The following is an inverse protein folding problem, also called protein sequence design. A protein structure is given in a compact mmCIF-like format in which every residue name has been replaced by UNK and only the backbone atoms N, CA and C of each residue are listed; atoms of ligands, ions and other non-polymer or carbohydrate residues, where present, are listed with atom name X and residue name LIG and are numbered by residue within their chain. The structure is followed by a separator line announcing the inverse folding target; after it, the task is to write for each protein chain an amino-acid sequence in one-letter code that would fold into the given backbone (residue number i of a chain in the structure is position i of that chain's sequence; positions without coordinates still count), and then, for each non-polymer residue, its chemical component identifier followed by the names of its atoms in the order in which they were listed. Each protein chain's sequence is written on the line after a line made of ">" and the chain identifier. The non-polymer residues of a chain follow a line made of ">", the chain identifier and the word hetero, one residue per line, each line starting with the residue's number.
data_IF_461285890403
#
_entry.id   IF_461285890403
#
_cell.length_a   1.000
_cell.length_b   1.000
_cell.length_c   1.000
_cell.angle_alpha   90.00
_cell.angle_beta   90.00
_cell.angle_gamma   90.00
#
_symmetry.space_group_name_H-M   'P 1'
#
loop_
_entity.id
_entity.type
_entity.pdbx_description
1 polymer ?
#
# COMPACT_ATOMS: atom_id res chain seq x y z
N UNK A 1 -20.64 -16.57 -15.63
CA UNK A 1 -19.62 -15.69 -16.14
C UNK A 1 -18.49 -14.59 -15.56
N UNK A 2 -17.29 -15.40 -15.32
CA UNK A 2 -16.26 -14.84 -14.90
C UNK A 2 -16.39 -14.30 -13.00
N UNK A 3 -16.21 -14.85 -12.47
CA UNK A 3 -15.35 -14.50 -11.03
C UNK A 3 -14.03 -13.84 -10.77
N UNK A 4 -14.32 -12.36 -11.12
CA UNK A 4 -13.42 -11.20 -11.27
C UNK A 4 -13.60 -10.22 -10.71
N UNK A 5 -14.02 -10.20 -9.23
CA UNK A 5 -13.67 -9.07 -8.11
C UNK A 5 -13.25 -9.80 -6.68
N UNK A 6 -12.31 -10.39 -6.69
CA UNK A 6 -12.03 -11.09 -5.58
C UNK A 6 -9.96 -10.09 -5.42
N UNK A 7 -9.63 -9.78 -6.12
CA UNK A 7 -8.79 -8.82 -6.12
C UNK A 7 -8.67 -7.34 -6.79
N UNK A 8 -9.50 -6.34 -5.96
CA UNK A 8 -9.10 -5.41 -5.99
C UNK A 8 -8.07 -5.16 -5.18
N UNK A 9 -7.01 -4.65 -5.90
CA UNK A 9 -5.95 -4.17 -5.55
C UNK A 9 -6.08 -2.80 -5.35
N UNK A 10 -5.80 -2.52 -3.74
CA UNK A 10 -6.24 -1.65 -2.95
C UNK A 10 -4.85 -1.04 -2.98
N UNK A 11 -4.57 0.75 -3.10
CA UNK A 11 -3.72 1.46 -2.46
C UNK A 11 -3.35 1.76 -1.30
N UNK A 12 -2.41 1.78 -1.05
CA UNK A 12 -1.98 2.36 0.07
C UNK A 12 -1.47 3.79 0.53
N UNK A 13 -1.69 4.23 1.12
CA UNK A 13 -1.78 5.68 1.73
C UNK A 13 -0.10 6.06 1.24
N UNK A 14 0.89 4.63 1.64
CA UNK A 14 1.92 5.11 0.82
C UNK A 14 2.28 4.98 -0.61
N UNK A 15 0.87 4.49 -1.37
CA UNK A 15 0.85 4.49 -2.75
C UNK A 15 0.56 6.12 -3.27
N UNK A 16 -0.18 6.46 -2.45
CA UNK A 16 -0.26 7.73 -2.60
C UNK A 16 0.51 9.19 -2.23
N UNK A 17 1.45 8.77 -1.30
CA UNK A 17 2.47 9.55 -1.13
C UNK A 17 3.69 9.60 -1.82
N UNK A 18 3.70 8.55 -2.59
CA UNK A 18 5.23 8.25 -3.93
C UNK A 18 4.32 8.06 -5.35
N UNK A 19 3.35 8.55 -5.40
CA UNK A 19 2.54 9.20 -6.30
C UNK A 19 2.85 10.07 -7.06
N UNK A 20 2.83 10.37 -8.40
CA UNK A 20 2.93 11.97 -9.50
C UNK A 20 1.62 11.42 -10.41
N UNK A 21 0.87 12.44 -10.75
CA UNK A 21 -0.11 12.59 -11.92
C UNK A 21 0.56 12.45 -12.87
N UNK A 22 1.88 12.98 -13.10
CA UNK A 22 2.66 12.92 -14.65
C UNK A 22 3.23 11.35 -14.82
N UNK A 23 3.55 10.71 -13.69
CA UNK A 23 3.97 9.21 -14.19
C UNK A 23 2.49 8.87 -14.06
N UNK A 24 1.67 8.96 -13.59
CA UNK A 24 0.32 7.74 -13.88
C UNK A 24 -0.64 7.94 -14.91
N UNK A 25 -0.27 9.19 -15.64
CA UNK A 25 -0.32 9.30 -17.39
C UNK A 25 0.71 8.95 -18.05
N UNK A 26 2.01 8.48 -17.45
CA UNK A 26 2.91 7.78 -18.06
C UNK A 26 2.51 6.21 -18.10
N UNK A 27 1.97 5.70 -16.73
CA UNK A 27 1.47 4.32 -16.65
C UNK A 27 0.59 4.08 -17.37
N UNK A 28 -0.39 4.52 -17.66
CA UNK A 28 -1.44 4.42 -17.94
C UNK A 28 -1.36 4.46 -19.89
N UNK A 29 -0.44 4.86 -20.19
CA UNK A 29 0.31 5.45 -22.14
C UNK A 29 0.83 3.84 -21.99
N UNK A 30 1.58 3.50 -20.88
CA UNK A 30 2.33 2.24 -21.27
C UNK A 30 1.83 0.81 -21.83
N UNK A 31 0.98 0.36 -21.86
CA UNK A 31 -0.15 -0.84 -22.43
C UNK A 31 -0.08 -0.47 -23.83
N UNK A 32 -0.05 0.71 -24.30
CA UNK A 32 -0.22 0.82 -25.77
C UNK A 32 0.99 1.53 -26.89
N UNK A 33 2.08 1.25 -26.04
CA UNK A 33 3.47 1.67 -26.33
C UNK A 33 3.73 0.10 -27.20
N UNK A 34 4.95 0.13 -27.73
CA UNK A 34 5.90 -1.19 -28.57
C UNK A 34 6.82 -1.81 -27.44
N UNK A 35 6.75 -2.71 -27.34
CA UNK A 35 7.44 -3.63 -26.39
C UNK A 35 8.58 -2.76 -25.93
N UNK A 36 9.77 -2.68 -26.90
CA UNK A 36 10.82 -2.07 -26.59
C UNK A 36 10.45 -0.76 -25.59
N UNK A 37 9.93 0.17 -25.57
CA UNK A 37 9.57 1.83 -25.14
C UNK A 37 8.85 0.89 -24.06
N UNK A 38 7.99 0.12 -23.93
CA UNK A 38 7.11 -0.55 -21.99
C UNK A 38 7.97 -1.12 -21.47
N UNK A 39 9.48 -1.46 -21.91
CA UNK A 39 10.44 -1.60 -20.91
C UNK A 39 11.05 -0.15 -20.57
N UNK A 40 11.67 0.37 -20.96
CA UNK A 40 11.99 1.54 -20.96
C UNK A 40 11.42 2.15 -20.28
N UNK A 41 10.00 2.70 -20.09
CA UNK A 41 9.27 3.52 -19.84
C UNK A 41 8.98 2.86 -18.44
N UNK A 42 8.56 1.36 -18.41
CA UNK A 42 8.49 1.03 -17.18
C UNK A 42 9.10 0.86 -15.99
N UNK A 43 10.68 0.92 -16.61
CA UNK A 43 11.20 0.97 -15.84
C UNK A 43 11.99 2.02 -14.96
N UNK A 44 11.62 3.32 -16.26
CA UNK A 44 11.87 4.50 -15.84
C UNK A 44 11.09 5.60 -15.19
N UNK A 45 9.07 4.66 -14.87
CA UNK A 45 8.40 5.13 -13.69
C UNK A 45 8.69 4.43 -12.82
N UNK A 46 9.40 3.39 -12.71
CA UNK A 46 9.29 2.61 -11.26
C UNK A 46 10.91 3.02 -10.47
N UNK A 47 11.99 3.56 -11.38
CA UNK A 47 13.51 4.39 -10.78
C UNK A 47 12.40 5.61 -9.94
N UNK A 48 11.62 6.61 -10.60
CA UNK A 48 11.00 7.61 -10.06
C UNK A 48 10.28 7.52 -8.76
N UNK A 49 9.37 6.25 -9.03
CA UNK A 49 8.64 6.02 -7.40
C UNK A 49 9.63 5.65 -6.26
N UNK A 50 10.61 5.28 -7.14
CA UNK A 50 11.86 4.79 -5.97
C UNK A 50 12.37 5.79 -5.59
N UNK A 51 12.88 6.67 -6.16
CA UNK A 51 13.46 8.31 -5.57
C UNK A 51 12.51 8.94 -4.72
N UNK A 52 11.10 8.70 -4.99
CA UNK A 52 9.87 9.64 -4.30
C UNK A 52 9.90 9.08 -2.87
N UNK A 53 10.08 7.45 -2.98
CA UNK A 53 9.84 6.73 -2.11
C UNK A 53 11.24 7.23 -0.75
N UNK A 54 12.42 7.50 -1.28
CA UNK A 54 13.18 8.18 -0.75
C UNK A 54 13.34 9.27 0.01
N UNK A 55 12.99 10.39 -0.94
CA UNK A 55 12.77 11.94 -0.94
C UNK A 55 11.59 12.13 0.87
N UNK A 56 10.96 11.32 0.48
CA UNK A 56 9.63 11.62 1.95
C UNK A 56 10.67 11.18 3.30
N UNK A 57 11.53 10.74 3.33
CA UNK A 57 12.84 10.25 4.18
C UNK A 57 13.90 11.58 4.84
N UNK A 58 14.29 12.32 3.67
CA UNK A 58 14.98 13.24 3.56
C UNK A 58 15.05 14.46 3.96
N UNK A 59 13.12 15.12 3.91
CA UNK A 59 13.44 16.22 4.45
C UNK A 59 12.85 16.31 6.29
N UNK A 60 14.29 17.22 6.52
CA UNK A 60 14.32 16.96 8.49
C UNK A 60 13.26 17.51 8.69
N UNK A 61 11.98 17.95 8.69
CA UNK A 61 10.82 18.30 9.09
C UNK A 61 9.74 17.75 8.64
N UNK A 62 9.64 16.53 8.53
CA UNK A 62 8.29 15.44 9.00
C UNK A 62 8.62 14.69 9.68
N UNK A 63 7.34 13.80 10.80
CA UNK A 63 7.43 12.46 11.59
C UNK A 63 6.81 11.52 10.15
N UNK A 64 7.15 11.76 9.55
CA UNK A 64 6.12 11.35 8.46
C UNK A 64 6.46 9.58 7.93
N UNK A 65 6.47 8.74 8.63
CA UNK A 65 5.48 8.10 8.80
C UNK A 65 4.33 8.34 9.57
N UNK A 66 3.69 9.55 9.65
CA UNK A 66 2.39 10.08 9.64
C UNK A 66 1.51 10.11 8.21
N UNK A 67 0.98 9.70 7.96
CA UNK A 67 -0.42 8.97 7.61
C UNK A 67 -0.87 10.78 7.37
N UNK A 68 -0.87 12.02 7.48
CA UNK A 68 -1.59 12.85 7.77
C UNK A 68 -0.37 12.58 9.54
N UNK A 69 -0.24 14.22 9.88
CA UNK A 69 0.32 14.40 11.52
C UNK A 69 -1.11 14.36 12.62
N UNK A 70 -2.26 14.12 11.59
CA UNK A 70 -3.20 14.11 12.46
C UNK A 70 -3.86 12.17 12.67
N UNK A 71 -3.39 11.33 11.57
CA UNK A 71 -3.75 10.16 12.13
C UNK A 71 -3.01 9.34 13.24
N UNK A 72 -3.66 8.63 14.32
CA UNK A 72 -3.37 7.76 15.18
C UNK A 72 -2.83 6.84 15.04
N UNK A 73 -1.19 6.64 15.42
CA UNK A 73 -0.13 5.57 14.83
C UNK A 73 -0.73 4.23 15.49
N UNK A 74 -0.45 3.38 15.34
CA UNK A 74 -1.38 1.79 16.18
C UNK A 74 -0.38 1.96 17.30
N UNK A 75 -0.84 2.03 18.12
CA UNK A 75 -0.04 1.60 19.73
C UNK A 75 -0.25 0.36 19.88
N UNK A 76 -0.48 -1.07 19.36
CA UNK A 76 -0.64 -2.28 19.84
C UNK A 76 -0.61 -3.05 17.98
N UNK A 77 0.04 -4.31 18.65
CA UNK A 77 0.39 -5.30 17.31
C UNK A 77 -0.93 -5.42 16.75
N UNK A 78 -1.99 -5.32 17.48
CA UNK A 78 -3.62 -6.02 17.38
C UNK A 78 -4.23 -4.33 16.29
N UNK A 79 -4.09 -3.55 16.83
CA UNK A 79 -4.66 -2.16 15.84
C UNK A 79 -4.14 -2.36 14.37
N UNK A 80 -2.57 -2.76 14.81
CA UNK A 80 -1.85 -3.00 13.05
C UNK A 80 -2.27 -3.91 12.27
N UNK A 81 -2.45 -5.01 12.89
CA UNK A 81 -3.56 -5.87 12.09
C UNK A 81 -4.48 -5.90 12.00
N UNK A 82 -5.56 -4.97 12.41
CA UNK A 82 -6.68 -4.31 11.60
C UNK A 82 -6.16 -3.35 10.78
N UNK A 83 -4.93 -2.76 10.25
CA UNK A 83 -5.12 -1.76 9.57
C UNK A 83 -4.19 -2.27 8.30
N UNK A 84 -3.72 -3.47 8.37
CA UNK A 84 -3.18 -3.87 7.67
C UNK A 84 -4.12 -5.00 6.71
N UNK A 85 -5.22 -5.63 7.64
CA UNK A 85 -6.63 -6.28 7.22
C UNK A 85 -6.92 -6.42 5.84
N UNK A 86 -7.30 -5.15 5.50
CA UNK A 86 -8.14 -4.96 4.09
C UNK A 86 -7.43 -4.87 3.33
N UNK A 87 -5.94 -5.30 3.18
CA UNK A 87 -4.66 -5.63 2.25
C UNK A 87 -3.94 -6.95 2.01
N UNK A 88 -4.58 -7.79 2.98
CA UNK A 88 -4.19 -9.46 2.89
C UNK A 88 -4.97 -9.85 1.99
N UNK A 89 -4.43 -10.97 1.68
CA UNK A 89 -5.65 -12.27 1.04
C UNK A 89 -6.36 -13.12 1.97
N UNK A 90 -7.35 -13.34 1.34
CA UNK A 90 -8.78 -14.24 1.76
C UNK A 90 -7.98 -15.16 2.63
N UNK A 91 -7.06 -16.14 2.62
CA UNK A 91 -6.35 -17.00 3.67
C UNK A 91 -5.17 -16.56 4.86
N UNK A 92 -5.08 -15.01 4.56
CA UNK A 92 -4.44 -13.94 5.03
C UNK A 92 -5.24 -13.44 6.47
N UNK A 93 -6.35 -13.00 5.68
CA UNK A 93 -7.24 -12.43 6.37
C UNK A 93 -8.19 -13.09 7.74
N UNK A 94 -8.42 -14.63 7.77
CA UNK A 94 -8.56 -16.00 7.98
C UNK A 94 -7.64 -16.03 8.87
N UNK A 95 -6.46 -15.91 9.07
CA UNK A 95 -5.11 -16.19 9.85
C UNK A 95 -5.30 -14.82 11.19
N UNK A 96 -5.48 -13.71 10.47
CA UNK A 96 -5.84 -12.54 10.94
C UNK A 96 -7.12 -12.58 12.29
N UNK A 97 -7.93 -12.65 11.95
CA UNK A 97 -9.46 -12.82 12.59
C UNK A 97 -9.16 -13.61 13.09
N UNK A 98 -8.03 -15.47 13.15
CA UNK A 98 -8.40 -16.33 14.63
C UNK A 98 -6.91 -15.25 15.13
N UNK A 99 -6.18 -14.49 15.17
CA UNK A 99 -5.63 -14.04 15.94
C UNK A 99 -6.28 -12.81 16.83
N UNK A 100 -7.06 -12.20 16.17
CA UNK A 100 -8.07 -11.09 16.95
C UNK A 100 -9.09 -11.87 17.69
N UNK A 101 -9.79 -13.41 17.61
CA UNK A 101 -10.47 -13.89 18.31
C UNK A 101 -9.87 -14.23 19.63
N UNK A 102 -8.35 -14.92 19.24
CA UNK A 102 -7.90 -15.43 20.31
C UNK A 102 -7.35 -14.65 21.58
N UNK A 103 -7.39 -13.01 21.20
CA UNK A 103 -7.03 -11.90 21.89
C UNK A 103 -8.40 -10.96 22.61
N UNK A 104 -9.37 -11.58 22.34
CA UNK A 104 -10.76 -11.40 22.96
C UNK A 104 -10.76 -12.45 23.72
N UNK A 105 -10.67 -14.03 23.30
CA UNK A 105 -10.87 -15.05 24.63
C UNK A 105 -9.66 -14.81 25.83
N UNK A 106 -8.81 -14.23 25.63
CA UNK A 106 -7.40 -13.89 26.63
C UNK A 106 -8.00 -12.66 27.54
N UNK A 107 -9.12 -11.78 27.32
CA UNK A 107 -9.52 -10.47 27.79
C UNK A 107 -10.91 -10.68 28.43
N UNK A 108 -11.51 -12.00 28.46
CA UNK A 108 -12.59 -12.33 28.73
C UNK A 108 -12.09 -13.50 29.99
N UNK A 109 -11.51 -13.88 29.87
CA UNK A 109 -10.50 -15.16 30.79
C UNK A 109 -9.64 -14.74 31.94
#
# INVERSE_FOLDING_TARGET
>A
MNEKNENQFKMTDFDYLTADPRLQMLKAAIPYLPVAQQRVFSLFVKVQEVKRAQSIFEEEEVSAMGLSPSAPKPTTPMQLLQIIKPYASPKEREMIEMLENFQIIKEVL
#
